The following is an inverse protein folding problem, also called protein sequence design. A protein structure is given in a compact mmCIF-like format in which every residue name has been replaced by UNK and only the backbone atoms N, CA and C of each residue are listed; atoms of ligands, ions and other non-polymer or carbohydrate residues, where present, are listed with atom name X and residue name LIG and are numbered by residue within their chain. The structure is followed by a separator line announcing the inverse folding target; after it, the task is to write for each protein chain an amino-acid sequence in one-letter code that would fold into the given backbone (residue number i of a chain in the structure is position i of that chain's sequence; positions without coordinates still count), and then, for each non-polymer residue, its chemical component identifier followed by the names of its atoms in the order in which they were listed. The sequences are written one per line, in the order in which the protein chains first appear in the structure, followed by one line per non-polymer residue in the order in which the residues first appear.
data_IF_939636454272
#
_entry.id   IF_939636454272
#
_cell.length_a   1.000
_cell.length_b   1.000
_cell.length_c   1.000
_cell.angle_alpha   90.00
_cell.angle_beta   90.00
_cell.angle_gamma   90.00
#
_symmetry.space_group_name_H-M   'P 1'
#
loop_
_entity.id
_entity.type
_entity.pdbx_description
1 polymer ?
#
# COMPACT_ATOMS: atom_id res chain seq x y z
N UNK A 1 13.20 11.38 -6.47
CA UNK A 1 12.88 11.08 -5.53
C UNK A 1 12.49 9.53 -4.64
N UNK A 2 13.17 9.67 -3.65
CA UNK A 2 12.79 8.28 -3.03
C UNK A 2 12.03 7.30 -3.37
N UNK A 3 11.38 5.69 -3.27
CA UNK A 3 10.38 5.21 -3.40
C UNK A 3 10.40 5.44 -2.10
N UNK A 4 9.02 5.95 -1.68
CA UNK A 4 8.60 5.14 -0.23
C UNK A 4 7.04 4.32 -0.30
N UNK A 5 7.59 3.26 0.46
CA UNK A 5 6.51 2.12 0.69
C UNK A 5 5.57 2.71 1.83
N UNK A 6 4.57 1.89 2.26
CA UNK A 6 3.40 2.35 3.18
C UNK A 6 3.22 0.93 3.74
N UNK A 7 3.71 0.70 5.06
CA UNK A 7 3.32 -0.42 5.68
C UNK A 7 1.73 -0.55 6.77
N UNK A 8 1.03 -1.02 5.76
CA UNK A 8 -0.52 -0.99 6.70
C UNK A 8 -0.30 -2.98 7.10
N UNK A 9 -1.39 -2.74 7.68
CA UNK A 9 -1.85 -3.80 8.47
C UNK A 9 -2.76 -3.22 9.27
N UNK A 10 -3.91 -4.47 10.41
CA UNK A 10 -4.60 -4.37 11.55
C UNK A 10 -3.99 -4.16 12.71
N UNK A 11 -4.39 -4.45 13.68
CA UNK A 11 -3.74 -4.73 15.22
C UNK A 11 -3.09 -5.63 15.20
N UNK A 12 -1.98 -5.77 15.72
CA UNK A 12 -1.43 -6.82 16.23
C UNK A 12 -0.64 -8.04 15.23
N UNK A 13 -0.95 -7.75 13.74
CA UNK A 13 -0.45 -8.30 12.90
C UNK A 13 1.19 -8.37 13.11
N UNK A 14 2.17 -7.53 13.62
CA UNK A 14 3.63 -7.20 13.39
C UNK A 14 4.19 -6.56 12.75
N UNK A 15 3.13 -5.41 12.35
CA UNK A 15 3.46 -4.11 11.51
C UNK A 15 4.96 -3.47 12.52
N UNK A 16 4.53 -2.71 13.63
CA UNK A 16 5.68 -2.24 14.05
C UNK A 16 6.61 -2.86 14.17
N UNK A 17 6.93 -4.49 14.53
CA UNK A 17 8.19 -5.60 14.32
C UNK A 17 8.72 -5.41 13.05
N UNK A 18 7.90 -5.09 12.36
CA UNK A 18 8.30 -4.90 10.89
C UNK A 18 9.20 -3.94 10.68
N UNK A 19 8.90 -2.76 10.92
CA UNK A 19 8.89 -1.55 10.78
C UNK A 19 10.56 -1.70 11.51
N UNK A 20 10.50 -1.76 13.08
CA UNK A 20 11.87 -2.10 13.82
C UNK A 20 13.11 -2.90 13.31
N UNK A 21 12.49 -4.08 12.56
CA UNK A 21 13.58 -4.77 11.89
C UNK A 21 14.37 -4.65 10.95
N UNK A 22 13.51 -4.07 10.34
CA UNK A 22 13.62 -3.06 8.86
C UNK A 22 14.51 -1.48 8.84
N UNK A 23 14.17 -1.07 10.09
CA UNK A 23 14.59 0.15 10.67
C UNK A 23 16.38 0.28 11.45
N UNK A 24 16.76 -1.18 11.89
CA UNK A 24 17.64 -1.50 12.55
C UNK A 24 18.46 -1.71 11.47
N UNK A 25 18.30 -1.67 10.32
CA UNK A 25 19.34 -1.36 9.17
C UNK A 25 19.36 0.13 8.24
N UNK A 26 19.23 1.21 9.12
CA UNK A 26 19.34 1.97 8.33
C UNK A 26 20.23 2.94 8.13
N UNK A 27 20.42 3.22 7.19
CA UNK A 27 21.69 3.92 6.70
C UNK A 27 22.12 5.42 7.56
N UNK A 28 22.90 5.23 7.78
CA UNK A 28 23.49 6.20 8.56
C UNK A 28 23.56 7.89 7.77
N UNK A 29 22.29 8.78 8.60
CA UNK A 29 21.27 9.66 7.95
C UNK A 29 22.38 10.83 7.38
N UNK A 30 23.87 11.07 8.05
CA UNK A 30 24.92 11.65 7.40
C UNK A 30 24.93 11.72 5.99
N UNK A 31 24.54 10.99 5.33
CA UNK A 31 24.99 10.61 4.00
C UNK A 31 24.01 11.04 3.50
N UNK A 32 22.84 11.42 3.38
CA UNK A 32 21.42 11.56 2.78
C UNK A 32 20.93 12.96 3.55
N UNK A 33 21.49 13.86 3.04
CA UNK A 33 20.99 15.12 3.75
C UNK A 33 19.33 15.34 3.23
N UNK A 34 18.70 14.52 2.42
CA UNK A 34 16.92 14.72 2.19
C UNK A 34 16.25 13.71 2.94
N UNK A 35 16.78 13.07 4.12
CA UNK A 35 15.90 12.43 4.72
C UNK A 35 14.68 12.97 6.02
N UNK A 36 13.74 12.50 5.82
CA UNK A 36 12.80 13.16 6.32
C UNK A 36 12.81 12.66 8.20
N UNK A 37 12.75 13.35 9.15
CA UNK A 37 13.41 13.34 10.55
C UNK A 37 11.88 12.75 10.99
N UNK A 38 11.18 11.73 10.57
CA UNK A 38 9.77 11.65 10.80
C UNK A 38 10.27 9.82 12.17
N UNK A 39 9.28 10.03 12.97
CA UNK A 39 9.82 8.65 13.46
C UNK A 39 9.30 7.69 13.28
N UNK A 40 7.91 7.68 12.48
CA UNK A 40 7.23 6.53 11.88
C UNK A 40 7.95 6.58 10.01
N UNK A 41 9.38 7.45 9.79
CA UNK A 41 9.77 6.93 8.30
C UNK A 41 11.26 6.42 8.70
N UNK A 42 11.43 5.22 8.12
CA UNK A 42 12.90 4.28 8.10
C UNK A 42 13.41 4.61 6.79
N UNK A 43 14.75 4.84 6.50
CA UNK A 43 15.09 4.84 5.01
C UNK A 43 16.30 3.54 4.60
N UNK A 44 15.99 2.49 4.11
CA UNK A 44 17.12 1.64 4.14
C UNK A 44 17.64 1.25 2.80
N UNK A 45 18.98 0.98 2.81
CA UNK A 45 20.02 0.53 1.25
C UNK A 45 19.10 -0.66 0.78
N UNK A 46 18.97 -0.26 -0.49
CA UNK A 46 18.87 -1.88 -1.92
C UNK A 46 20.70 -2.53 -1.45
N UNK A 47 20.43 -3.22 -1.14
CA UNK A 47 21.75 -3.85 -1.34
C UNK A 47 21.61 -4.67 -2.73
N UNK A 48 22.93 -4.16 -3.36
CA UNK A 48 22.71 -4.54 -4.39
C UNK A 48 24.52 -5.29 -4.94
N UNK A 49 24.76 -6.52 -5.18
CA UNK A 49 25.90 -7.01 -5.32
C UNK A 49 26.90 -6.25 -6.60
N UNK A 50 26.09 -5.99 -7.87
CA UNK A 50 26.82 -4.98 -8.80
C UNK A 50 27.45 -3.67 -8.14
N UNK A 51 26.96 -3.04 -7.05
CA UNK A 51 27.84 -2.00 -6.29
C UNK A 51 28.97 -2.37 -6.26
N UNK A 52 28.72 -3.38 -5.20
CA UNK A 52 29.86 -4.55 -4.96
C UNK A 52 31.14 -4.83 -5.59
N UNK A 53 30.72 -5.34 -6.79
CA UNK A 53 31.62 -5.49 -7.51
C UNK A 53 31.79 -4.38 -8.17
N UNK A 54 31.36 -3.50 -8.50
CA UNK A 54 32.10 -2.38 -9.22
C UNK A 54 33.13 -1.68 -7.68
N UNK A 55 33.11 -1.10 -6.42
CA UNK A 55 33.57 -0.85 -5.96
C UNK A 55 34.68 -1.56 -5.50
N UNK A 56 34.75 -2.85 -5.65
CA UNK A 56 36.06 -3.64 -5.50
C UNK A 56 36.93 -3.29 -7.02
N UNK A 57 36.27 -3.53 -8.06
CA UNK A 57 37.16 -2.70 -9.62
C UNK A 57 37.85 -1.84 -9.59
N UNK A 58 37.35 -0.69 -9.03
CA UNK A 58 37.25 0.60 -9.02
C UNK A 58 38.73 1.11 -7.56
N UNK A 59 38.83 0.03 -6.39
CA UNK A 59 39.08 0.23 -4.65
C UNK A 59 38.11 1.94 -4.31
N UNK A 60 36.85 1.87 -4.89
CA UNK A 60 35.88 3.10 -3.98
C UNK A 60 36.01 2.45 -2.59
N UNK A 61 36.65 3.99 -2.30
CA UNK A 61 36.48 4.53 -0.77
C UNK A 61 35.11 4.19 -0.02
N UNK A 62 34.40 4.05 -0.63
CA UNK A 62 32.92 4.29 -0.30
C UNK A 62 31.71 3.37 -1.46
N UNK A 63 30.58 2.56 -0.35
CA UNK A 63 29.74 2.31 -1.52
C UNK A 63 28.34 3.00 -1.18
N UNK A 64 28.18 3.58 -1.72
CA UNK A 64 26.44 3.94 -1.83
C UNK A 64 25.45 3.47 -2.71
N UNK A 65 24.46 3.13 -2.01
CA UNK A 65 23.63 2.33 -2.33
C UNK A 65 22.39 3.23 -2.60
N UNK A 66 21.70 2.73 -3.53
CA UNK A 66 19.98 3.52 -3.33
C UNK A 66 19.13 3.30 -2.45
N UNK A 67 18.19 4.01 -1.68
CA UNK A 67 17.61 4.01 -0.58
C UNK A 67 16.16 3.88 -0.99
N UNK A 68 15.48 3.30 -0.24
CA UNK A 68 14.21 2.94 -0.19
C UNK A 68 13.36 3.61 1.28
N UNK A 69 12.23 4.40 0.99
CA UNK A 69 11.59 5.10 2.23
C UNK A 69 10.30 4.25 2.72
N UNK A 70 10.86 3.27 3.96
CA UNK A 70 9.30 3.09 4.53
C UNK A 70 8.38 4.03 5.15
N UNK A 71 7.54 3.90 5.26
CA UNK A 71 6.24 4.56 6.56
C UNK A 71 5.29 3.94 7.13
N UNK A 72 5.65 3.85 8.53
CA UNK A 72 5.10 3.14 9.71
C UNK A 72 3.34 3.65 9.11
N UNK A 73 2.76 3.31 8.82
CA UNK A 73 1.09 3.82 8.69
C UNK A 73 0.59 3.31 9.99
N UNK A 74 -0.38 4.09 11.00
CA UNK A 74 -0.77 3.69 11.94
C UNK A 74 -1.68 2.23 12.12
N UNK A 75 -2.08 1.47 13.10
CA UNK A 75 -2.84 0.20 12.42
C UNK A 75 -4.17 0.63 12.12
N UNK A 76 -4.97 0.25 10.98
CA UNK A 76 -6.05 0.51 10.19
C UNK A 76 -7.23 -0.35 11.64
N UNK A 77 -7.89 0.88 12.04
CA UNK A 77 -8.86 -0.05 12.89
C UNK A 77 -9.92 0.24 12.47
N UNK A 78 -11.14 -0.74 12.19
CA UNK A 78 -12.24 -0.68 11.19
C UNK A 78 -12.99 0.00 11.77
N UNK A 79 -13.59 0.73 10.77
CA UNK A 79 -14.47 2.34 10.43
C UNK A 79 -13.35 3.19 10.49
N UNK A 80 -12.31 3.01 10.16
CA UNK A 80 -11.43 4.11 9.50
C UNK A 80 -12.42 5.23 8.62
N UNK A 81 -12.92 4.91 7.58
CA UNK A 81 -13.80 5.50 6.48
C UNK A 81 -14.69 6.26 7.33
N UNK A 82 -15.29 6.12 8.62
CA UNK A 82 -16.96 6.58 9.33
C UNK A 82 -16.50 7.62 10.01
N UNK A 83 -15.22 8.52 9.80
CA UNK A 83 -14.98 9.68 10.41
C UNK A 83 -14.81 10.03 11.36
N UNK A 84 -14.57 9.45 12.78
CA UNK A 84 -13.68 9.74 14.06
C UNK A 84 -12.79 10.51 14.09
N UNK A 85 -11.82 11.06 12.48
CA UNK A 85 -10.78 11.79 12.58
C UNK A 85 -9.08 10.57 12.33
N UNK A 86 -9.38 10.09 13.47
CA UNK A 86 -8.22 8.72 13.43
C UNK A 86 -7.82 8.58 12.04
N UNK A 87 -9.02 7.51 11.16
CA UNK A 87 -8.86 7.27 9.88
C UNK A 87 -8.39 8.00 9.14
N UNK A 88 -9.24 9.23 8.74
CA UNK A 88 -8.94 10.10 7.97
C UNK A 88 -7.41 10.30 7.83
N UNK A 89 -6.78 10.18 9.13
CA UNK A 89 -5.04 10.42 9.14
C UNK A 89 -4.45 9.32 8.53
N UNK A 90 -4.91 8.58 8.57
CA UNK A 90 -3.95 7.03 8.44
C UNK A 90 -4.36 7.46 6.48
N UNK A 91 -5.59 7.37 6.14
CA UNK A 91 -5.77 7.31 4.69
C UNK A 91 -5.08 8.37 4.09
N UNK A 92 -5.15 9.52 4.39
CA UNK A 92 -3.96 10.90 4.38
C UNK A 92 -2.49 10.28 3.79
N UNK A 93 -2.00 9.65 4.75
CA UNK A 93 -0.48 8.98 4.75
C UNK A 93 -0.60 7.71 3.85
N UNK A 94 -1.82 7.22 3.32
CA UNK A 94 -1.36 6.04 2.41
C UNK A 94 -1.10 7.07 1.04
N UNK A 95 -1.72 7.84 0.86
CA UNK A 95 -2.17 8.76 -0.15
C UNK A 95 -0.54 9.40 -0.84
N UNK A 96 0.55 9.75 0.65
CA UNK A 96 1.94 10.02 0.26
C UNK A 96 3.02 9.09 -0.21
N UNK A 97 2.35 7.76 -0.29
CA UNK A 97 3.26 6.71 -0.46
C UNK A 97 3.30 6.35 -1.67
N UNK A 98 4.12 5.84 -1.97
CA UNK A 98 4.11 5.00 -3.99
C UNK A 98 3.87 3.71 -3.72
N UNK A 99 3.95 3.03 -2.79
CA UNK A 99 3.25 1.62 -2.94
C UNK A 99 3.05 1.34 -1.37
N UNK A 100 2.51 0.05 -0.99
CA UNK A 100 1.79 -0.08 -0.07
C UNK A 100 2.40 -2.01 0.05
N UNK A 101 2.78 -2.28 1.61
CA UNK A 101 2.84 -3.76 2.15
C UNK A 101 1.85 -3.83 3.01
N UNK A 102 1.10 -4.61 3.00
CA UNK A 102 0.14 -5.62 3.56
C UNK A 102 0.80 -6.45 4.82
N UNK A 103 0.67 -5.92 5.73
CA UNK A 103 1.14 -7.37 6.88
C UNK A 103 -0.33 -7.74 7.49
N UNK A 104 0.13 -9.26 6.97
CA UNK A 104 -1.39 -9.88 7.65
C UNK A 104 -0.57 -10.80 8.35
N UNK A 105 -1.53 -11.55 9.06
CA UNK A 105 -0.52 -12.31 10.33
C UNK A 105 -1.54 -13.93 9.51
N UNK A 106 0.22 -14.66 9.54
CA UNK A 106 -0.22 -16.11 9.58
C UNK A 106 -0.03 -17.09 10.96
N UNK A 107 1.17 -16.54 11.68
CA UNK A 107 1.12 -17.19 13.27
C UNK A 107 0.17 -17.08 14.05
N UNK A 108 -0.03 -18.66 14.68
CA UNK A 108 -1.48 -18.59 16.21
C UNK A 108 -0.89 -18.17 16.88
N UNK A 109 0.35 -17.98 17.70
CA UNK A 109 0.57 -17.62 18.94
C UNK A 109 -0.33 -17.19 19.60
N UNK A 110 -0.53 -17.83 20.67
CA UNK A 110 -1.66 -17.67 21.62
C UNK A 110 -1.67 -16.36 22.64
N UNK A 111 -0.30 -16.11 22.97
CA UNK A 111 -0.21 -14.78 24.00
C UNK A 111 -0.67 -13.61 22.82
N UNK A 112 -1.18 -13.24 21.88
CA UNK A 112 -1.02 -11.81 20.99
C UNK A 112 -2.91 -12.29 21.35
N UNK A 113 -3.52 -11.04 22.58
CA UNK A 113 -4.83 -10.73 22.56
C UNK A 113 -5.55 -10.62 20.90
N UNK A 114 -6.39 -11.91 20.87
CA UNK A 114 -6.97 -11.77 19.43
C UNK A 114 -8.51 -11.30 19.73
N UNK A 115 -8.14 -10.36 19.41
CA UNK A 115 -10.14 -9.80 19.53
C UNK A 115 -10.67 -10.35 18.28
N UNK A 116 -10.07 -11.54 17.52
CA UNK A 116 -11.07 -12.26 16.09
C UNK A 116 -10.99 -13.35 16.43
N UNK A 117 -12.20 -14.14 16.27
CA UNK A 117 -12.21 -15.68 16.43
C UNK A 117 -11.29 -16.00 16.05
N UNK A 118 -10.69 -16.34 14.76
CA UNK A 118 -10.34 -16.64 13.78
C UNK A 118 -9.04 -15.86 12.59
N UNK A 119 -7.93 -16.45 12.49
CA UNK A 119 -6.56 -15.98 12.10
C UNK A 119 -6.70 -16.38 10.42
N UNK A 120 -7.16 -15.11 9.27
CA UNK A 120 -7.18 -15.70 7.95
C UNK A 120 -6.68 -14.22 6.95
N UNK A 121 -5.59 -14.08 6.46
CA UNK A 121 -4.96 -13.72 5.48
C UNK A 121 -5.94 -12.89 4.32
N UNK A 122 -6.83 -13.74 4.20
CA UNK A 122 -7.96 -13.31 3.02
C UNK A 122 -8.60 -12.43 3.25
N UNK A 123 -9.58 -12.90 4.89
CA UNK A 123 -10.19 -12.14 5.62
C UNK A 123 -9.50 -10.95 5.53
N UNK A 124 -8.50 -10.72 6.43
CA UNK A 124 -7.35 -9.15 6.43
C UNK A 124 -7.50 -8.71 5.32
N UNK A 125 -7.46 -9.21 4.45
CA UNK A 125 -6.98 -7.86 3.29
C UNK A 125 -8.24 -7.38 2.98
N UNK A 126 -9.19 -8.33 2.79
CA UNK A 126 -10.36 -7.58 2.41
C UNK A 126 -11.21 -7.09 2.88
N UNK A 127 -10.59 -6.75 4.46
CA UNK A 127 -11.29 -5.45 5.62
C UNK A 127 -10.01 -4.54 5.19
N UNK A 128 -8.92 -4.95 4.65
CA UNK A 128 -8.35 -3.61 4.62
C UNK A 128 -8.53 -3.25 3.01
N UNK A 129 -9.24 -3.41 2.33
CA UNK A 129 -9.26 -3.24 1.06
C UNK A 129 -10.61 -2.88 1.05
N UNK A 130 -11.43 -3.05 1.60
CA UNK A 130 -12.59 -2.44 2.11
C UNK A 130 -12.84 -1.20 2.56
N UNK A 131 -11.82 -0.88 3.62
CA UNK A 131 -11.86 0.59 3.65
C UNK A 131 -10.97 1.79 2.75
N UNK A 132 -9.89 0.85 1.87
CA UNK A 132 -9.40 1.94 0.93
C UNK A 132 -11.00 1.97 -0.31
N UNK A 133 -11.91 1.40 -0.49
CA UNK A 133 -12.82 0.93 -1.81
C UNK A 133 -13.51 2.04 -0.93
N UNK A 134 -13.99 2.23 0.07
CA UNK A 134 -15.05 2.96 0.85
C UNK A 134 -14.76 4.52 0.56
N UNK A 135 -13.33 4.17 1.20
CA UNK A 135 -12.73 6.19 0.91
C UNK A 135 -12.63 6.33 -0.67
N UNK A 136 -12.04 5.86 -1.80
CA UNK A 136 -12.21 6.25 -3.15
C UNK A 136 -13.08 6.34 -3.54
N UNK A 137 -14.29 5.54 -2.95
CA UNK A 137 -15.52 5.53 -3.64
C UNK A 137 -16.13 6.67 -2.99
N UNK A 138 -16.19 7.45 -2.12
CA UNK A 138 -16.23 8.73 -1.83
C UNK A 138 -15.57 10.13 -2.64
N UNK A 139 -14.66 9.57 -2.81
CA UNK A 139 -14.24 10.65 -3.81
C UNK A 139 -14.17 10.27 -5.35
N UNK A 140 -14.69 9.27 -5.85
CA UNK A 140 -15.37 9.20 -7.24
C UNK A 140 -16.82 9.49 -6.80
N UNK A 141 -17.42 9.40 -6.25
CA UNK A 141 -19.02 9.81 -6.14
C UNK A 141 -18.89 11.46 -6.63
N UNK A 142 -18.17 12.23 -5.56
CA UNK A 142 -18.08 13.85 -5.52
C UNK A 142 -17.75 13.88 -6.79
N UNK A 143 -16.78 13.25 -7.66
CA UNK A 143 -16.73 13.87 -8.63
C UNK A 143 -17.53 13.33 -9.75
N UNK A 144 -18.01 12.18 -9.93
CA UNK A 144 -18.71 12.28 -10.66
C UNK A 144 -20.17 13.33 -10.94
N UNK A 145 -20.54 13.34 -9.36
CA UNK A 145 -21.90 14.84 -9.40
C UNK A 145 -21.54 16.04 -9.80
N UNK A 146 -20.06 16.68 -9.60
CA UNK A 146 -19.68 18.04 -10.21
C UNK A 146 -19.46 17.63 -11.51
N UNK A 147 -18.81 16.51 -12.51
CA UNK A 147 -18.57 15.93 -13.71
C UNK A 147 -20.43 16.39 -14.35
N UNK A 148 -20.93 15.59 -13.97
CA UNK A 148 -22.43 15.49 -14.51
C UNK A 148 -22.94 17.13 -14.94
N UNK A 149 -22.49 17.79 -13.82
CA UNK A 149 -23.40 19.40 -14.04
C UNK A 149 -21.84 20.26 -14.55
N UNK A 150 -20.62 20.11 -14.76
CA UNK A 150 -19.88 20.66 -16.00
C UNK A 150 -20.39 20.31 -17.42
N UNK A 151 -20.41 18.84 -17.47
CA UNK A 151 -21.07 18.07 -18.67
C UNK A 151 -22.51 19.15 -19.22
N UNK A 152 -22.96 19.26 -18.23
CA UNK A 152 -24.58 20.40 -18.90
C UNK A 152 -24.29 21.45 -19.16
N UNK A 153 -23.00 22.29 -18.54
CA UNK A 153 -23.06 23.69 -18.98
C UNK A 153 -22.15 24.30 -19.86
N UNK A 154 -20.88 22.78 -20.29
CA UNK A 154 -20.29 22.74 -21.55
C UNK A 154 -19.98 21.52 -22.28
N UNK A 155 -21.71 21.49 -22.84
CA UNK A 155 -21.58 20.67 -23.64
C UNK A 155 -20.58 20.01 -24.48
N UNK A 156 -20.20 18.93 -25.19
CA UNK A 156 -19.39 18.15 -25.89
C UNK A 156 -18.05 18.77 -25.46
N UNK A 157 -17.64 19.24 -24.61
CA UNK A 157 -16.27 18.62 -24.26
C UNK A 157 -15.77 17.38 -24.19
N UNK A 158 -14.60 16.92 -24.97
CA UNK A 158 -14.42 16.05 -25.07
C UNK A 158 -13.18 15.33 -24.09
N UNK A 159 -12.79 16.41 -23.36
CA UNK A 159 -11.67 16.11 -22.28
C UNK A 159 -13.03 15.56 -20.69
N UNK A 160 -13.73 16.54 -20.60
CA UNK A 160 -14.80 15.86 -19.56
C UNK A 160 -15.94 14.72 -19.53
N UNK A 161 -16.05 14.43 -21.03
CA UNK A 161 -16.89 13.50 -21.35
C UNK A 161 -15.74 11.87 -21.38
N UNK A 162 -14.70 12.07 -21.56
CA UNK A 162 -13.27 11.33 -21.56
C UNK A 162 -13.14 11.19 -20.00
N UNK A 163 -13.29 11.70 -18.89
CA UNK A 163 -12.97 11.99 -17.49
C UNK A 163 -14.12 11.35 -16.98
N UNK A 164 -15.07 11.42 -17.20
CA UNK A 164 -16.58 11.12 -16.77
C UNK A 164 -16.75 9.31 -16.97
N UNK A 165 -16.56 8.83 -18.11
CA UNK A 165 -16.13 7.41 -18.47
C UNK A 165 -15.28 6.98 -17.99
N UNK A 166 -13.97 7.43 -17.04
CA UNK A 166 -13.28 6.65 -16.43
C UNK A 166 -13.38 7.12 -14.76
N UNK A 167 -14.16 8.11 -14.80
CA UNK A 167 -14.23 7.76 -13.08
C UNK A 167 -15.38 7.30 -12.80
N UNK A 168 -16.87 7.25 -14.14
CA UNK A 168 -17.90 6.24 -13.99
C UNK A 168 -17.61 4.45 -13.61
N UNK A 169 -16.25 4.42 -14.43
CA UNK A 169 -15.79 3.26 -14.56
C UNK A 169 -15.05 2.44 -13.57
N UNK A 170 -14.55 3.76 -12.84
CA UNK A 170 -13.93 3.57 -11.36
C UNK A 170 -15.01 3.81 -10.07
N UNK A 171 -16.40 4.01 -10.00
CA UNK A 171 -17.38 3.96 -9.14
C UNK A 171 -17.93 2.92 -9.52
N UNK A 172 -18.05 2.26 -10.72
CA UNK A 172 -18.75 1.07 -10.73
C UNK A 172 -17.99 -0.11 -10.09
N UNK A 173 -16.57 -0.23 -10.23
CA UNK A 173 -16.20 -1.77 -9.84
C UNK A 173 -15.68 -1.40 -7.92
N UNK A 174 -15.55 -0.23 -7.67
CA UNK A 174 -15.27 0.01 -6.11
C UNK A 174 -16.86 -0.07 -5.53
N UNK A 175 -17.99 0.39 -6.23
CA UNK A 175 -19.10 -0.90 -5.97
C UNK A 175 -19.75 -1.76 -5.61
N UNK A 176 -19.02 -2.57 -6.57
CA UNK A 176 -18.69 -3.68 -6.70
C UNK A 176 -17.45 -4.50 -5.38
N UNK A 177 -16.77 -3.58 -4.58
CA UNK A 177 -16.00 -4.28 -3.98
C UNK A 177 -14.40 -4.79 -4.76
N UNK A 178 -13.93 -3.92 -5.73
CA UNK A 178 -12.98 -4.66 -6.75
C UNK A 178 -11.84 -3.00 -6.26
N UNK A 179 -11.30 -3.72 -6.07
CA UNK A 179 -10.07 -2.31 -5.82
C UNK A 179 -9.44 -2.00 -7.37
N UNK A 180 -8.93 -1.11 -8.06
CA UNK A 180 -8.77 -0.20 -8.93
C UNK A 180 -7.72 -0.87 -9.61
N UNK A 181 -6.53 -1.42 -9.03
CA UNK A 181 -4.85 -1.45 -9.38
C UNK A 181 -5.36 -3.24 -9.58
N UNK A 182 -6.35 -4.02 -9.46
CA UNK A 182 -6.46 -5.39 -10.14
C UNK A 182 -7.42 -5.43 -11.35
N UNK A 183 -7.69 -4.60 -12.14
CA UNK A 183 -8.24 -4.24 -13.40
C UNK A 183 -7.34 -3.15 -14.23
N UNK A 184 -7.77 -3.45 -15.67
CA UNK A 184 -6.51 -2.73 -17.06
C UNK A 184 -7.36 -1.54 -17.18
N UNK A 185 -6.24 -0.78 -17.21
CA UNK A 185 -6.71 0.58 -17.37
C UNK A 185 -5.66 1.44 -18.81
N UNK A 186 -6.59 1.49 -20.03
CA UNK A 186 -5.83 1.95 -20.75
C UNK A 186 -5.05 3.52 -20.35
N UNK A 187 -3.70 3.94 -21.27
CA UNK A 187 -3.04 4.85 -20.87
C UNK A 187 -3.76 6.38 -20.49
N UNK A 188 -4.41 6.39 -21.49
CA UNK A 188 -5.32 7.58 -21.39
C UNK A 188 -6.80 7.39 -19.47
N UNK A 189 -6.79 6.79 -19.15
CA UNK A 189 -8.21 6.59 -18.45
C UNK A 189 -6.66 6.58 -17.17
N UNK A 190 -5.54 6.05 -16.68
CA UNK A 190 -5.01 5.77 -15.96
C UNK A 190 -4.52 7.40 -15.87
N UNK A 191 -3.70 7.94 -16.78
CA UNK A 191 -3.52 9.45 -16.54
C UNK A 191 -4.48 10.13 -15.94
N UNK A 192 -6.17 10.23 -15.91
CA UNK A 192 -6.98 10.38 -15.78
C UNK A 192 -7.00 10.08 -13.72
N UNK A 193 -6.99 8.74 -13.69
CA UNK A 193 -7.45 8.85 -12.69
C UNK A 193 -6.43 8.88 -11.19
N UNK A 194 -4.84 8.98 -12.05
CA UNK A 194 -3.52 9.03 -11.37
C UNK A 194 -4.12 10.85 -10.58
N UNK A 195 -4.78 11.69 -11.29
CA UNK A 195 -5.14 13.13 -10.58
C UNK A 195 -5.90 13.24 -9.32
N UNK A 196 -6.76 11.66 -8.86
CA UNK A 196 -6.98 11.71 -7.90
C UNK A 196 -6.69 11.01 -6.65
N UNK A 197 -5.26 10.94 -6.76
CA UNK A 197 -4.71 9.91 -6.07
C UNK A 197 -5.28 8.86 -5.22
N UNK A 198 -6.31 7.97 -6.13
CA UNK A 198 -7.00 6.83 -5.71
C UNK A 198 -5.88 5.91 -4.94
N UNK A 199 -6.21 5.13 -3.65
CA UNK A 199 -5.85 4.08 -2.87
C UNK A 199 -5.25 3.05 -3.65
N UNK A 200 -6.88 2.60 -3.87
CA UNK A 200 -6.95 1.45 -4.71
C UNK A 200 -6.20 1.42 -5.94
N UNK A 201 -5.52 2.20 -6.46
CA UNK A 201 -4.74 2.28 -7.76
C UNK A 201 -3.37 2.24 -7.23
N UNK A 202 -3.04 2.35 -6.11
CA UNK A 202 -1.24 2.39 -5.48
C UNK A 202 -1.07 0.26 -5.57
N UNK A 203 0.09 0.48 -5.65
CA UNK A 203 0.78 -0.95 -6.32
C UNK A 203 0.44 -1.84 -4.91
N UNK A 204 0.49 -2.67 -4.70
CA UNK A 204 0.34 -3.58 -3.18
C UNK A 204 1.01 -4.96 -3.20
N UNK A 205 1.82 -4.82 -2.46
CA UNK A 205 2.72 -6.20 -1.98
C UNK A 205 2.52 -6.95 -0.54
N UNK A 206 2.70 -8.23 0.01
CA UNK A 206 1.74 -8.89 0.90
C UNK A 206 3.33 -9.49 1.32
N UNK A 207 3.01 -9.46 2.78
CA UNK A 207 3.97 -10.03 3.68
C UNK A 207 3.06 -11.09 4.45
N UNK A 208 3.02 -11.97 4.64
CA UNK A 208 2.60 -13.18 4.98
C UNK A 208 3.21 -13.42 6.90
N UNK A 209 2.87 -12.98 7.73
CA UNK A 209 4.01 -12.98 8.74
C UNK A 209 3.89 -14.23 9.66
N UNK A 210 4.38 -14.61 9.16
CA UNK A 210 4.55 -16.46 10.04
C UNK A 210 5.32 -17.60 9.18
N UNK A 211 5.05 -19.00 9.49
CA UNK A 211 5.90 -19.87 9.01
C UNK A 211 5.06 -20.44 7.50
N UNK A 212 6.02 -20.86 6.69
CA UNK A 212 4.98 -21.59 5.34
C UNK A 212 3.48 -22.68 5.70
N UNK A 213 4.36 -23.11 7.08
CA UNK A 213 3.51 -23.62 8.15
C UNK A 213 2.07 -23.78 8.01
N UNK A 214 2.44 -22.36 8.72
CA UNK A 214 1.18 -21.38 8.99
C UNK A 214 -0.15 -21.10 8.01
N UNK A 215 0.24 -21.49 6.74
CA UNK A 215 -0.93 -21.11 5.09
C UNK A 215 -0.99 -22.28 4.77
N UNK A 216 -2.49 -22.67 5.20
CA UNK A 216 -3.18 -23.41 3.75
C UNK A 216 -2.66 -23.45 2.85
N UNK A 217 -2.97 -24.47 1.60
CA UNK A 217 -2.40 -24.55 0.25
C UNK A 217 -2.75 -23.83 -0.20
N UNK A 218 -4.31 -24.10 -0.40
CA UNK A 218 -5.59 -23.07 -0.65
C UNK A 218 -5.62 -21.52 -0.51
N UNK A 219 -5.03 -21.54 0.29
CA UNK A 219 -5.29 -19.26 0.57
C UNK A 219 -3.79 -19.39 -0.28
N UNK A 220 -2.52 -20.25 -0.23
CA UNK A 220 -1.48 -19.44 -0.87
C UNK A 220 -1.49 -20.17 -2.38
N UNK A 221 -2.38 -20.27 -2.39
CA UNK A 221 -2.96 -20.72 -4.59
C UNK A 221 -3.82 -19.88 -4.59
N UNK A 222 -4.67 -19.21 -3.97
CA UNK A 222 -5.64 -17.90 -4.46
C UNK A 222 -4.51 -16.46 -4.32
N UNK A 223 -3.05 -16.69 -3.40
CA UNK A 223 -2.44 -15.53 -3.95
C UNK A 223 -1.78 -15.79 -5.09
N UNK A 224 -1.43 -16.77 -5.41
CA UNK A 224 -0.56 -16.91 -7.18
C UNK A 224 -1.63 -16.80 -8.15
N UNK A 225 -3.41 -17.33 -8.12
CA UNK A 225 -3.60 -17.16 -9.14
C UNK A 225 -4.67 -15.87 -9.25
N UNK A 226 -4.64 -14.99 -8.30
CA UNK A 226 -4.85 -13.45 -8.32
C UNK A 226 -3.66 -12.82 -8.61
N UNK A 227 -2.84 -13.30 -9.12
CA UNK A 227 -1.18 -12.42 -9.39
C UNK A 227 -0.74 -11.87 -8.39
N UNK A 228 -0.82 -11.86 -7.36
CA UNK A 228 -0.61 -10.96 -5.66
C UNK A 228 0.84 -11.22 -5.23
N UNK A 229 1.40 -10.10 -5.46
CA UNK A 229 2.64 -10.73 -4.80
C UNK A 229 3.07 -10.80 -3.78
N UNK A 230 3.49 -11.63 -3.08
CA UNK A 230 3.97 -12.15 -1.64
C UNK A 230 5.11 -12.43 -0.80
N UNK A 231 5.32 -12.41 0.11
CA UNK A 231 6.33 -13.18 0.91
C UNK A 231 5.63 -13.51 1.88
N UNK A 232 6.63 -14.82 2.30
CA UNK A 232 5.73 -15.51 4.09
C UNK A 232 7.16 -15.57 4.64
N UNK A 233 7.12 -15.05 5.64
CA UNK A 233 8.49 -14.75 6.61
C UNK A 233 7.62 -14.31 7.94
N UNK A 234 8.61 -15.03 8.97
CA UNK A 234 8.41 -14.68 10.46
C UNK A 234 8.74 -13.83 10.95
N UNK A 235 8.51 -12.48 11.12
CA UNK A 235 9.15 -10.97 11.42
C UNK A 235 10.03 -10.84 12.76
N UNK A 236 9.94 -12.26 13.74
CA UNK A 236 10.13 -12.31 14.61
C UNK A 236 11.88 -13.16 15.32
N UNK A 237 11.98 -13.72 13.40
CA UNK A 237 13.30 -14.50 13.71
C UNK A 237 14.16 -13.73 12.29
#
# INVERSE_FOLDING_TARGET
MSLSIGIVGLPNVGKSTLFQAITKKEVDRANYPFCTINPNVGVVAVLDERINKLAELTSSAKKIYTTVEFVDIAGLVKGASQGEGLGNKFLANIREVDAIVYVLRCFGKEDVINTRSRIDVLEEKEILDMEMILKDLETVEKRAEALEKELKAKAKDANLEKEMQAIAKARKLLRQGESLSETQWSEEEKKILNNYQLLTMKKRFFLLNGTEGDISVERAETFKKNHWPYLITDVLT
#
